data_IF_913389249160
#
_entry.id   IF_913389249160
#
_cell.length_a   1.000
_cell.length_b   1.000
_cell.length_c   1.000
_cell.angle_alpha   90.00
_cell.angle_beta   90.00
_cell.angle_gamma   90.00
#
_symmetry.space_group_name_H-M   'P 1'
#
loop_
_entity.id
_entity.type
_entity.pdbx_description
1 polymer ?
#
# COMPACT_ATOMS: atom_id res chain seq x y z
N UNK A 1 4.29 18.85 -2.31
CA UNK A 1 4.39 17.53 -2.18
C UNK A 1 4.46 16.79 -1.05
N UNK A 2 3.72 15.32 -1.18
CA UNK A 2 3.50 14.53 -0.26
C UNK A 2 5.16 13.89 0.24
N UNK A 3 5.46 14.32 1.74
CA UNK A 3 6.59 13.92 2.18
C UNK A 3 6.69 11.91 2.56
N UNK A 4 7.93 11.85 3.11
CA UNK A 4 7.94 10.31 3.06
C UNK A 4 7.61 10.26 4.77
N UNK A 5 7.78 11.57 5.21
CA UNK A 5 6.54 10.86 6.91
C UNK A 5 5.56 11.34 6.18
N UNK A 6 4.79 11.59 5.15
CA UNK A 6 3.53 11.90 5.03
C UNK A 6 3.13 10.47 4.43
N UNK A 7 3.91 10.23 3.75
CA UNK A 7 3.46 8.60 3.41
C UNK A 7 3.02 7.63 4.44
N UNK A 8 4.36 7.72 5.69
CA UNK A 8 4.34 7.09 6.76
C UNK A 8 3.24 6.93 7.42
N UNK A 9 2.62 8.42 7.94
CA UNK A 9 1.17 8.59 8.88
C UNK A 9 0.17 8.20 8.26
N UNK A 10 0.14 8.24 6.88
CA UNK A 10 -1.33 7.99 5.95
C UNK A 10 -0.91 6.60 5.56
N UNK A 11 -0.06 5.78 5.57
CA UNK A 11 -0.20 4.38 5.24
C UNK A 11 -0.15 3.89 6.41
N UNK A 12 0.01 4.18 7.44
CA UNK A 12 -0.26 3.72 9.16
C UNK A 12 -1.88 3.68 9.49
N UNK A 13 -2.03 4.72 8.93
CA UNK A 13 -3.74 5.17 9.66
C UNK A 13 -4.78 4.36 8.54
N UNK A 14 -4.28 4.33 7.13
CA UNK A 14 -4.75 3.23 6.08
C UNK A 14 -4.78 1.77 6.45
N UNK A 15 -4.01 1.52 6.91
CA UNK A 15 -3.91 -0.14 7.08
C UNK A 15 -4.33 -0.35 8.71
N UNK A 16 -3.79 0.50 9.25
CA UNK A 16 -4.62 0.43 10.85
C UNK A 16 -6.63 -0.07 10.97
N UNK A 17 -7.27 0.95 9.91
CA UNK A 17 -8.46 1.27 9.07
C UNK A 17 -8.67 -0.07 8.49
N UNK A 18 -7.54 -0.76 7.88
CA UNK A 18 -8.05 -1.81 6.79
C UNK A 18 -8.03 -2.83 7.72
N UNK A 19 -7.05 -3.44 8.68
CA UNK A 19 -7.41 -4.31 10.07
C UNK A 19 -8.45 -4.45 10.77
N UNK A 20 -8.75 -3.03 11.20
CA UNK A 20 -9.85 -2.86 11.73
C UNK A 20 -11.34 -3.72 10.86
N UNK A 21 -11.46 -3.36 9.64
CA UNK A 21 -12.76 -4.27 8.81
C UNK A 21 -12.42 -5.20 8.25
N UNK A 22 -11.13 -5.86 7.99
CA UNK A 22 -11.17 -6.94 7.23
C UNK A 22 -11.16 -8.49 8.37
N UNK A 23 -12.57 -9.28 7.45
CA UNK A 23 -13.11 -10.29 7.98
C UNK A 23 -12.61 -11.36 8.17
N UNK A 24 -11.33 -11.64 7.58
CA UNK A 24 -10.39 -13.08 8.18
C UNK A 24 -8.93 -12.41 9.02
N UNK A 25 -9.35 -12.13 9.58
CA UNK A 25 -7.36 -11.46 10.48
C UNK A 25 -7.00 -12.90 10.80
N UNK A 26 -5.81 -12.25 10.74
CA UNK A 26 -4.22 -12.89 11.20
C UNK A 26 -3.73 -11.96 12.39
N UNK A 27 -3.37 -13.18 13.48
CA UNK A 27 -3.26 -12.22 14.92
C UNK A 27 -2.05 -11.52 14.80
N UNK A 28 -1.04 -11.88 14.09
CA UNK A 28 -0.21 -10.81 13.93
C UNK A 28 0.04 -9.63 12.92
N UNK A 29 -0.48 -10.01 12.02
CA UNK A 29 -0.72 -8.61 11.14
C UNK A 29 -1.78 -8.02 11.25
N UNK A 30 -2.82 -8.55 11.90
CA UNK A 30 -3.58 -7.42 12.24
C UNK A 30 -3.84 -6.91 13.61
N UNK A 31 -2.79 -7.14 14.52
CA UNK A 31 -2.62 -6.47 15.73
C UNK A 31 -2.27 -5.00 15.71
N UNK A 32 -2.70 -4.58 16.51
CA UNK A 32 -2.81 -2.94 17.22
C UNK A 32 -1.58 -2.37 16.72
N UNK A 33 -0.40 -2.89 17.05
CA UNK A 33 1.14 -2.56 16.73
C UNK A 33 1.33 -2.62 15.24
N UNK A 34 1.29 -4.25 14.49
CA UNK A 34 1.83 -4.22 13.57
C UNK A 34 1.35 -3.63 12.45
N UNK A 35 0.16 -4.14 12.40
CA UNK A 35 -0.95 -3.66 11.37
C UNK A 35 -0.37 -1.44 10.78
N UNK A 36 -0.18 -0.98 11.48
CA UNK A 36 -0.27 0.61 11.87
C UNK A 36 1.59 0.45 11.58
N UNK A 37 2.48 -0.50 11.57
CA UNK A 37 3.81 -0.58 11.55
C UNK A 37 3.97 -0.92 10.33
N UNK A 38 3.39 -1.70 9.67
CA UNK A 38 3.25 -2.90 8.17
C UNK A 38 2.84 -1.82 7.23
N UNK A 39 1.96 -1.11 7.70
CA UNK A 39 1.22 0.51 6.53
C UNK A 39 2.30 1.58 6.40
N UNK A 40 3.16 1.86 7.91
CA UNK A 40 4.27 2.86 7.64
C UNK A 40 5.06 2.49 6.48
N UNK A 41 5.33 1.01 6.55
CA UNK A 41 7.07 0.57 5.80
C UNK A 41 5.98 0.71 4.64
N UNK A 42 4.66 0.07 4.58
CA UNK A 42 4.49 -0.04 3.12
C UNK A 42 4.11 0.84 2.51
N UNK A 43 3.43 1.87 2.92
CA UNK A 43 3.49 3.37 2.49
C UNK A 43 4.58 4.29 2.34
N UNK A 44 5.77 3.84 2.08
CA UNK A 44 6.84 4.17 1.40
C UNK A 44 7.44 3.22 0.68
N UNK A 45 7.01 2.05 0.26
CA UNK A 45 7.65 0.86 -0.29
C UNK A 45 7.70 1.65 -1.78
N UNK A 46 6.63 2.57 -2.28
CA UNK A 46 6.84 2.60 -3.85
C UNK A 46 8.75 4.00 -3.97
N UNK A 47 8.94 4.58 -2.67
CA UNK A 47 9.95 5.45 -3.03
C UNK A 47 11.14 4.89 -2.50
N UNK A 48 10.86 3.57 -1.97
CA UNK A 48 11.98 2.73 -1.66
C UNK A 48 13.25 1.58 -3.01
N UNK A 49 11.36 1.14 -3.77
CA UNK A 49 11.93 0.71 -5.39
C UNK A 49 11.89 1.89 -7.27
N UNK A 50 11.52 3.15 -6.24
CA UNK A 50 11.60 3.86 -7.39
C UNK A 50 12.00 5.33 -6.61
N UNK A 51 13.10 5.57 -6.08
CA UNK A 51 13.51 6.36 -5.51
C UNK A 51 13.45 7.70 -5.75
N UNK A 52 13.08 8.37 -4.81
CA UNK A 52 12.84 10.17 -4.87
C UNK A 52 14.14 10.79 -4.77
N UNK A 53 14.70 10.78 -6.01
CA UNK A 53 16.35 11.55 -6.18
C UNK A 53 16.34 12.59 -7.01
N UNK A 54 15.14 12.67 -7.39
CA UNK A 54 15.19 14.04 -8.64
C UNK A 54 13.47 14.14 -8.64
N UNK A 55 12.99 15.64 -9.28
CA UNK A 55 11.53 15.93 -9.22
C UNK A 55 10.69 15.44 -10.03
N UNK A 56 11.28 14.34 -11.21
CA UNK A 56 10.65 13.91 -12.34
C UNK A 56 10.84 11.96 -12.07
N UNK A 57 10.66 11.83 -10.54
CA UNK A 57 11.72 10.44 -10.28
C UNK A 57 9.91 8.92 -10.52
N UNK A 58 8.76 9.95 -10.42
CA UNK A 58 7.54 9.01 -10.57
C UNK A 58 7.46 8.51 -11.95
N UNK A 59 7.71 7.38 -12.27
CA UNK A 59 8.02 6.73 -13.27
C UNK A 59 6.84 5.34 -12.68
N UNK A 60 7.58 3.97 -13.08
CA UNK A 60 6.52 3.21 -13.30
C UNK A 60 5.77 2.75 -12.31
N UNK A 61 6.52 2.64 -11.02
CA UNK A 61 5.68 2.10 -9.80
C UNK A 61 4.80 3.22 -9.33
N UNK A 62 4.91 4.50 -9.32
CA UNK A 62 4.26 5.66 -9.26
C UNK A 62 2.88 5.72 -9.83
N UNK A 63 2.89 4.56 -11.36
CA UNK A 63 2.24 4.70 -12.25
C UNK A 63 0.43 4.80 -12.23
N UNK A 64 -0.45 5.31 -12.59
CA UNK A 64 -2.09 4.70 -12.45
C UNK A 64 -2.39 3.35 -13.43
N UNK A 65 -1.29 2.90 -14.13
CA UNK A 65 -1.38 1.49 -14.41
C UNK A 65 -1.21 0.83 -13.21
N UNK A 66 0.23 1.07 -12.61
CA UNK A 66 0.29 0.06 -11.05
C UNK A 66 -1.19 0.68 -10.18
N UNK A 67 -1.42 1.24 -9.83
CA UNK A 67 -2.51 1.67 -8.61
C UNK A 67 -3.70 0.89 -9.16
N UNK A 68 -4.00 0.95 -10.63
CA UNK A 68 -5.18 0.16 -11.10
C UNK A 68 -5.15 -1.46 -10.78
N UNK A 69 -3.60 -2.12 -11.60
CA UNK A 69 -3.18 -3.18 -11.09
C UNK A 69 -3.55 -3.52 -9.38
N UNK A 70 -2.74 -2.77 -8.67
CA UNK A 70 -2.81 -3.23 -7.37
C UNK A 70 -4.23 -2.61 -6.38
N UNK A 71 -5.02 -2.13 -6.76
CA UNK A 71 -6.10 -2.20 -6.40
C UNK A 71 -7.29 -3.44 -6.91
N UNK A 72 -6.80 -4.13 -8.32
CA UNK A 72 -7.67 -5.21 -8.73
C UNK A 72 -7.02 -6.36 -7.71
N UNK A 73 -5.80 -6.81 -7.55
CA UNK A 73 -4.80 -7.41 -6.67
C UNK A 73 -5.47 -7.52 -5.43
N UNK A 74 -5.70 -6.15 -5.15
CA UNK A 74 -6.41 -6.36 -3.53
C UNK A 74 -7.95 -6.73 -3.19
N UNK A 75 -8.29 -6.10 -4.63
CA UNK A 75 -9.90 -6.66 -4.43
C UNK A 75 -9.99 -8.50 -4.53
N UNK A 76 -8.79 -8.82 -5.26
CA UNK A 76 -8.81 -10.44 -5.72
C UNK A 76 -8.56 -11.30 -4.28
N UNK A 77 -8.02 -10.28 -3.69
CA UNK A 77 -7.21 -10.40 -2.24
C UNK A 77 -8.18 -10.66 -0.90
N UNK A 78 -9.30 -9.39 -0.82
CA UNK A 78 -9.85 -9.45 0.12
C UNK A 78 -11.29 -10.49 -0.07
N UNK A 79 -11.21 -10.52 -0.97
CA UNK A 79 -12.58 -11.73 -1.77
C UNK A 79 -11.84 -13.41 -1.49
N UNK A 80 -10.57 -13.29 -1.20
CA UNK A 80 -10.37 -14.95 -0.69
C UNK A 80 -10.45 -14.97 0.28
N UNK A 81 -11.06 -16.46 0.34
CA UNK A 81 -11.46 -16.82 1.79
C UNK A 81 -10.14 -17.65 2.13
N UNK A 82 -9.13 -17.74 3.09
CA UNK A 82 -8.64 -18.02 3.31
C UNK A 82 -8.60 -19.32 4.47
N UNK A 83 -8.25 -20.32 4.59
CA UNK A 83 -8.64 -21.68 5.57
C UNK A 83 -7.75 -21.97 6.79
N UNK A 84 -6.44 -22.02 6.06
CA UNK A 84 -5.40 -22.08 7.15
C UNK A 84 -4.35 -20.61 7.41
N UNK A 85 -3.74 -20.97 8.77
CA UNK A 85 -3.11 -19.87 9.24
C UNK A 85 -2.38 -19.22 8.44
N UNK A 86 -1.52 -19.87 7.67
CA UNK A 86 -0.56 -19.46 6.82
C UNK A 86 -0.95 -19.26 5.66
N UNK A 87 -2.20 -19.18 4.93
CA UNK A 87 -2.95 -18.55 3.95
C UNK A 87 -3.19 -17.24 5.01
N UNK A 88 -3.82 -17.16 5.82
CA UNK A 88 -4.56 -16.09 6.63
C UNK A 88 -3.14 -14.96 6.76
N UNK A 89 -2.23 -15.65 7.09
CA UNK A 89 -0.99 -14.55 6.98
C UNK A 89 -0.41 -14.22 5.86
N UNK A 90 -0.10 -14.36 4.85
CA UNK A 90 0.14 -14.26 3.89
C UNK A 90 -0.89 -13.37 3.08
N UNK A 91 -1.91 -13.36 2.94
CA UNK A 91 -3.40 -12.79 2.92
C UNK A 91 -3.01 -11.67 3.25
N UNK A 92 -3.35 -11.59 4.83
CA UNK A 92 -3.09 -10.31 5.52
C UNK A 92 -1.64 -9.73 5.26
N UNK A 93 -0.29 -10.10 4.54
CA UNK A 93 0.88 -9.36 4.44
C UNK A 93 0.56 -8.36 3.02
N UNK A 94 -0.18 -9.25 1.87
CA UNK A 94 -0.45 -8.73 0.59
C UNK A 94 -1.46 -7.52 1.19
N UNK A 95 -2.58 -7.79 1.29
CA UNK A 95 -3.77 -7.09 1.76
C UNK A 95 -3.35 -5.69 2.20
N UNK A 96 -2.74 -6.08 3.63
CA UNK A 96 -2.44 -4.72 4.03
C UNK A 96 -1.22 -3.57 3.97
N UNK A 97 -0.13 -4.26 3.35
CA UNK A 97 1.16 -4.06 2.67
C UNK A 97 0.75 -3.48 1.03
N UNK A 98 -0.44 -4.32 0.43
CA UNK A 98 -0.89 -3.74 -0.62
C UNK A 98 -1.49 -2.36 -0.52
N UNK A 99 -2.69 -1.88 0.80
CA UNK A 99 -3.12 -1.01 1.29
C UNK A 99 -2.22 0.06 1.48
N UNK A 100 -1.10 0.00 2.01
CA UNK A 100 -0.29 0.83 2.83
C UNK A 100 0.10 1.34 1.14
N UNK A 101 0.92 0.90 0.30
CA UNK A 101 1.28 0.84 -1.14
C UNK A 101 0.21 1.44 -1.48
N UNK A 102 -1.00 1.53 -1.75
CA UNK A 102 -2.33 2.26 -2.49
C UNK A 102 -2.68 3.61 -2.29
N UNK A 103 -1.93 3.64 -0.54
CA UNK A 103 -2.36 4.88 0.34
C UNK A 103 -1.09 6.00 -0.10
N UNK A 104 -0.08 5.23 -0.50
CA UNK A 104 1.36 6.36 -0.93
C UNK A 104 0.67 6.67 -2.61
N UNK A 105 0.18 5.92 -3.52
CA UNK A 105 -0.45 6.44 -4.58
C UNK A 105 -1.30 7.60 -4.69
N UNK A 106 -2.54 7.59 -4.03
CA UNK A 106 -3.35 8.19 -3.96
C UNK A 106 -2.80 9.43 -3.13
N UNK A 107 -2.40 9.65 -2.59
CA UNK A 107 -1.33 10.87 -1.53
C UNK A 107 -0.80 11.59 -3.09
N UNK A 108 0.21 10.84 -3.80
CA UNK A 108 0.97 11.19 -4.70
C UNK A 108 0.07 11.60 -6.16
N UNK A 109 -1.10 11.23 -6.53
CA UNK A 109 -2.21 11.37 -7.40
C UNK A 109 -2.90 12.82 -7.05
N UNK A 110 -2.54 13.24 -6.01
CA UNK A 110 -3.45 14.69 -5.39
C UNK A 110 -2.41 15.82 -5.39
N UNK A 111 -1.66 15.69 -5.49
CA UNK A 111 -0.55 16.46 -5.74
C UNK A 111 -0.13 17.34 -7.51
N UNK A 112 0.15 18.18 -7.37
CA UNK A 112 -0.62 19.22 -8.96
C UNK A 112 0.76 18.03 -9.63
N UNK A 113 1.91 17.65 -9.57
CA UNK A 113 2.02 16.58 -10.91
C UNK A 113 1.47 15.20 -11.49
N UNK A 114 0.68 14.66 -10.08
CA UNK A 114 -0.09 13.53 -9.91
C UNK A 114 0.81 12.48 -10.45
N UNK A 115 0.43 11.35 -10.89
CA UNK A 115 0.92 10.09 -11.39
C UNK A 115 0.64 9.76 -13.29
N UNK A 116 1.64 9.79 -13.60
CA UNK A 116 2.04 9.08 -15.37
C UNK A 116 1.26 7.91 -15.27
N UNK A 117 0.37 7.84 -16.66
CA UNK A 117 -0.25 6.93 -17.00
C UNK A 117 0.60 5.83 -16.85
N UNK A 118 1.52 5.21 -17.44
CA UNK A 118 2.45 3.96 -17.26
C UNK A 118 4.04 4.23 -16.57
N UNK A 119 4.56 5.52 -17.10
CA UNK A 119 6.13 5.67 -16.32
C UNK A 119 6.82 4.57 -17.26
N UNK A 120 8.28 5.33 -17.15
CA UNK A 120 9.39 3.83 -17.51
C UNK A 120 10.01 3.14 -16.63
N UNK A 121 10.50 2.37 -17.13
CA UNK A 121 11.28 1.45 -15.96
C UNK A 121 12.68 2.14 -15.88
#
# INVERSE_FOLDING_TARGET
MSSGTTHMFVGAGAVGLAAIVDDHPHPITHSLLIAPLLGSISGKLPDYIEPALHPNHRQFFHSITVAGLLTIGLIKCYQWKPEEPFEKLIRGLVLLGGMGYLSHLICDSTTPKGLPLVGKL
#
